data_IF_197088139863
#
_entry.id   IF_197088139863
#
_cell.length_a   1.000
_cell.length_b   1.000
_cell.length_c   1.000
_cell.angle_alpha   90.00
_cell.angle_beta   90.00
_cell.angle_gamma   90.00
#
_symmetry.space_group_name_H-M   'P 1'
#
loop_
_entity.id
_entity.type
_entity.pdbx_description
1 polymer ?
#
# COMPACT_ATOMS: atom_id res chain seq x y z
N UNK A 1 12.35 -18.16 4.77
CA UNK A 1 11.36 -17.35 5.81
C UNK A 1 10.24 -16.54 5.71
N UNK A 2 9.36 -16.91 6.39
CA UNK A 2 7.62 -16.19 6.57
C UNK A 2 7.81 -14.76 6.30
N UNK A 3 7.06 -14.39 5.19
CA UNK A 3 6.71 -12.75 5.07
C UNK A 3 5.83 -11.87 4.99
N UNK A 4 5.47 -11.10 5.78
CA UNK A 4 4.16 -10.36 6.25
C UNK A 4 4.43 -8.97 5.54
N UNK A 5 3.14 -8.72 4.79
CA UNK A 5 3.25 -7.11 4.12
C UNK A 5 2.39 -6.77 4.92
N UNK A 6 1.96 -5.42 4.67
CA UNK A 6 0.89 -4.21 5.37
C UNK A 6 0.30 -3.99 3.95
N UNK A 7 -1.16 -4.16 3.50
CA UNK A 7 -1.43 -3.89 2.47
C UNK A 7 -2.14 -2.41 3.05
N UNK A 8 -2.26 -1.18 2.75
CA UNK A 8 -2.66 0.13 3.12
C UNK A 8 -3.17 0.73 2.19
N UNK A 9 -4.27 1.69 2.15
CA UNK A 9 -4.34 2.83 0.99
C UNK A 9 -3.80 4.05 1.53
N UNK A 10 -3.31 4.83 0.77
CA UNK A 10 -2.94 6.38 0.79
C UNK A 10 -3.19 7.17 -0.36
N UNK A 11 -3.99 8.47 0.45
CA UNK A 11 -4.09 9.48 -1.10
C UNK A 11 -3.10 9.73 -2.00
N UNK A 12 -3.04 9.71 -3.22
CA UNK A 12 -1.71 9.90 -3.81
C UNK A 12 -1.91 11.05 -4.75
N UNK A 13 -1.16 12.08 -5.03
CA UNK A 13 -1.20 12.95 -6.26
C UNK A 13 -1.16 12.52 -7.53
N UNK A 14 -1.71 12.57 -8.46
CA UNK A 14 -1.69 12.09 -9.78
C UNK A 14 -1.73 13.21 -10.62
N UNK A 15 0.10 13.61 -10.71
CA UNK A 15 0.36 14.93 -11.14
C UNK A 15 -0.24 15.15 -13.14
N UNK A 16 0.11 13.83 -13.45
CA UNK A 16 -0.89 14.48 -15.04
C UNK A 16 -2.19 14.10 -15.08
N UNK A 17 -3.21 14.00 -14.17
CA UNK A 17 -4.55 14.40 -13.83
C UNK A 17 -5.02 15.41 -13.50
N UNK A 18 -3.88 15.85 -12.45
CA UNK A 18 -4.17 17.18 -11.35
C UNK A 18 -4.89 16.91 -10.24
N UNK A 19 -5.14 15.40 -9.83
CA UNK A 19 -6.27 14.87 -9.03
C UNK A 19 -5.61 14.00 -8.16
N UNK A 20 -5.99 14.14 -6.75
CA UNK A 20 -6.27 13.15 -5.93
C UNK A 20 -6.97 11.69 -5.85
N UNK A 21 -6.01 10.40 -5.74
CA UNK A 21 -6.65 9.12 -6.10
C UNK A 21 -5.85 8.50 -4.59
N UNK A 22 -7.00 7.58 -4.68
CA UNK A 22 -6.78 6.41 -3.68
C UNK A 22 -5.96 5.22 -3.77
N UNK A 23 -4.91 5.29 -3.92
CA UNK A 23 -3.82 4.38 -4.35
C UNK A 23 -3.72 2.95 -3.29
N UNK A 24 -3.00 1.64 -3.60
CA UNK A 24 -2.57 0.72 -2.78
C UNK A 24 -1.23 1.11 -2.17
N UNK A 25 -0.22 0.59 -1.27
CA UNK A 25 0.49 0.84 -0.86
C UNK A 25 1.39 -0.44 -0.16
N UNK A 26 2.29 -0.76 0.38
CA UNK A 26 3.34 -1.44 0.87
C UNK A 26 4.25 -1.24 1.60
N UNK A 27 4.08 -1.45 2.94
CA UNK A 27 5.48 -1.08 4.43
C UNK A 27 6.52 -1.29 3.56
N UNK A 28 7.27 -2.15 2.94
CA UNK A 28 8.48 -2.61 2.82
C UNK A 28 8.63 -2.72 1.15
N UNK A 29 9.72 -3.11 0.82
CA UNK A 29 10.31 -3.99 -0.39
C UNK A 29 9.75 -4.86 -0.52
N UNK A 30 8.60 -5.11 -1.40
CA UNK A 30 8.24 -6.69 -1.77
C UNK A 30 9.79 -7.57 -2.18
N UNK A 31 9.27 -8.78 -1.90
CA UNK A 31 9.46 -9.64 -2.13
C UNK A 31 9.53 -10.17 -3.99
N UNK A 32 10.52 -11.04 -4.56
CA UNK A 32 9.51 -11.42 -6.01
C UNK A 32 8.84 -12.56 -5.43
N UNK A 33 7.76 -12.63 -5.74
CA UNK A 33 7.01 -12.15 -7.28
C UNK A 33 6.32 -10.84 -6.80
N UNK A 34 5.87 -10.45 -6.09
CA UNK A 34 5.57 -9.47 -5.27
C UNK A 34 5.93 -8.05 -5.84
N UNK A 35 6.99 -7.64 -6.17
CA UNK A 35 7.67 -7.02 -7.07
C UNK A 35 7.73 -6.05 -8.08
N UNK A 36 7.25 -7.74 -8.95
CA UNK A 36 6.98 -7.30 -10.44
C UNK A 36 5.28 -6.04 -10.12
N UNK A 37 4.43 -6.60 -9.52
CA UNK A 37 3.28 -5.63 -9.69
C UNK A 37 3.80 -4.12 -8.67
N UNK A 38 4.74 -4.01 -7.79
CA UNK A 38 4.62 -2.80 -7.34
C UNK A 38 5.95 -1.75 -7.80
N UNK A 39 5.98 -0.41 -7.75
CA UNK A 39 6.34 0.38 -7.98
C UNK A 39 7.11 1.81 -6.74
N UNK A 40 8.09 1.94 -7.01
CA UNK A 40 8.39 2.85 -6.38
C UNK A 40 8.15 4.37 -6.41
N UNK A 41 7.46 4.60 -5.71
CA UNK A 41 7.38 6.32 -5.63
C UNK A 41 7.55 7.19 -4.99
N UNK A 42 7.04 8.54 -4.69
CA UNK A 42 7.88 9.27 -4.25
C UNK A 42 6.34 10.24 -3.79
N UNK A 43 6.04 9.97 -2.47
CA UNK A 43 4.89 11.22 -2.11
C UNK A 43 5.13 12.27 -1.78
N UNK A 44 4.32 12.86 -2.64
CA UNK A 44 3.97 14.55 -2.15
C UNK A 44 3.84 14.86 -1.15
N UNK A 45 3.92 16.27 -0.95
CA UNK A 45 3.06 16.11 1.00
C UNK A 45 1.85 17.11 0.39
N UNK A 46 1.11 16.16 1.47
CA UNK A 46 -0.33 16.47 1.96
C UNK A 46 -0.37 17.81 2.11
N UNK A 47 0.29 18.21 2.57
CA UNK A 47 -0.45 19.59 3.10
C UNK A 47 1.08 20.66 3.52
N UNK A 48 1.30 21.74 3.21
CA UNK A 48 2.46 22.83 3.27
C UNK A 48 2.87 22.82 5.09
N UNK A 49 1.80 22.18 5.66
CA UNK A 49 2.17 22.71 7.30
C UNK A 49 2.57 21.36 7.78
N UNK A 50 2.20 20.18 7.05
CA UNK A 50 2.98 18.67 7.82
C UNK A 50 4.89 19.01 7.75
N UNK A 51 5.04 19.19 8.59
CA UNK A 51 6.80 19.65 8.50
C UNK A 51 7.34 18.26 9.02
N UNK A 52 8.34 17.72 8.81
CA UNK A 52 9.48 16.78 9.58
C UNK A 52 9.95 17.08 10.85
N UNK A 53 9.05 16.62 12.30
CA UNK A 53 10.17 17.24 13.25
C UNK A 53 11.62 16.57 13.54
N UNK A 54 11.61 16.83 14.78
CA UNK A 54 13.06 16.01 15.08
C UNK A 54 12.66 14.48 15.12
N UNK A 55 11.73 13.95 15.79
CA UNK A 55 11.54 12.28 15.96
C UNK A 55 10.77 11.65 15.04
N UNK A 56 9.84 12.69 13.97
CA UNK A 56 9.05 12.21 13.14
C UNK A 56 9.16 12.85 11.82
N UNK A 57 10.31 11.36 10.98
CA UNK A 57 10.63 11.35 9.60
C UNK A 57 9.53 11.19 8.63
N UNK A 58 8.69 12.60 8.24
CA UNK A 58 8.10 12.31 7.08
C UNK A 58 8.40 11.33 5.48
N UNK A 59 8.03 9.99 5.43
CA UNK A 59 8.23 9.54 4.19
C UNK A 59 8.13 10.08 2.96
N UNK A 60 8.82 10.05 2.17
CA UNK A 60 8.97 10.89 1.13
C UNK A 60 9.07 9.83 0.04
N UNK A 61 9.16 8.82 0.09
CA UNK A 61 9.18 7.52 -0.90
C UNK A 61 8.54 6.14 -0.08
N UNK A 62 7.55 5.46 -0.86
CA UNK A 62 7.29 4.17 -0.62
C UNK A 62 7.02 3.02 -1.92
N UNK A 63 6.54 1.96 -2.05
CA UNK A 63 6.55 1.07 -2.68
C UNK A 63 4.20 1.46 -2.70
N UNK A 64 4.29 1.36 -4.31
CA UNK A 64 2.95 1.66 -4.52
C UNK A 64 2.52 0.26 -5.58
N UNK A 65 1.28 -0.39 -5.22
CA UNK A 65 0.75 -1.25 -6.21
C UNK A 65 0.52 -1.02 -7.28
N UNK A 66 0.58 -1.96 -8.58
CA UNK A 66 -0.07 -1.00 -9.81
C UNK A 66 -0.78 -2.33 -10.54
N UNK A 67 -1.99 -1.71 -11.06
CA UNK A 67 -2.85 -2.42 -12.04
C UNK A 67 -2.32 -3.83 -12.36
N UNK A 68 -2.50 -5.62 -12.18
CA UNK A 68 -1.63 -6.47 -12.88
C UNK A 68 -2.30 -5.96 -14.55
N UNK A 69 -3.85 -6.10 -14.90
CA UNK A 69 -4.30 -5.88 -16.05
C UNK A 69 -3.40 -5.26 -16.98
N UNK A 70 -3.43 -3.35 -15.81
CA UNK A 70 -2.56 -2.21 -16.83
C UNK A 70 -1.35 -1.71 -15.75
N UNK A 71 -0.69 -2.01 -16.32
CA UNK A 71 0.89 -1.44 -15.39
C UNK A 71 1.29 -0.20 -15.67
N UNK A 72 0.27 0.72 -16.09
CA UNK A 72 0.74 1.98 -16.75
C UNK A 72 0.03 3.03 -15.36
N UNK A 73 -1.44 2.04 -14.64
CA UNK A 73 -2.00 2.67 -13.79
C UNK A 73 -1.75 2.26 -12.36
N UNK A 74 -1.82 3.11 -11.29
CA UNK A 74 -1.66 2.38 -9.97
C UNK A 74 -3.15 1.96 -9.39
N UNK A 75 -3.07 0.43 -8.53
CA UNK A 75 -4.31 0.00 -8.29
C UNK A 75 -5.04 0.56 -7.15
N UNK A 76 -6.05 0.75 -7.49
CA UNK A 76 -7.15 1.65 -6.53
C UNK A 76 -7.87 0.88 -5.63
N UNK A 77 -8.94 1.06 -4.83
CA UNK A 77 -9.75 -0.12 -3.87
C UNK A 77 -10.53 -0.94 -4.89
N UNK A 78 -10.60 -0.41 -5.93
CA UNK A 78 -11.91 -1.43 -6.85
C UNK A 78 -11.22 -2.09 -7.43
N UNK A 79 -9.91 -2.30 -7.49
CA UNK A 79 -9.24 -3.50 -8.14
C UNK A 79 -8.55 -4.23 -7.15
N UNK A 80 -9.18 -4.07 -5.82
CA UNK A 80 -8.60 -5.26 -4.50
C UNK A 80 -9.32 -6.40 -4.96
N UNK A 81 -9.88 -6.95 -5.83
CA UNK A 81 -10.48 -8.45 -6.02
C UNK A 81 -9.42 -8.78 -7.28
N UNK A 82 -9.51 -8.12 -7.70
CA UNK A 82 -7.91 -8.64 -8.86
C UNK A 82 -6.71 -8.55 -8.09
N UNK A 83 -6.75 -7.85 -7.03
CA UNK A 83 -4.92 -7.77 -6.29
C UNK A 83 -5.03 -8.99 -5.73
N UNK A 84 -5.94 -9.36 -4.86
CA UNK A 84 -6.41 -10.63 -4.40
C UNK A 84 -6.32 -11.67 -5.17
N UNK A 85 -6.73 -11.90 -6.47
CA UNK A 85 -6.89 -13.06 -6.82
C UNK A 85 -5.34 -13.42 -7.40
N UNK A 86 -4.46 -12.25 -7.98
CA UNK A 86 -3.10 -12.27 -8.51
C UNK A 86 -2.25 -13.05 -7.01
N UNK A 87 -2.53 -12.03 -5.39
CA UNK A 87 -1.80 -12.73 -4.59
C UNK A 87 -2.07 -14.31 -4.59
N UNK A 88 -3.51 -14.53 -4.87
CA UNK A 88 -3.43 -16.17 -4.22
C UNK A 88 -2.86 -16.77 -5.34
N UNK A 89 -2.63 -16.62 -6.81
CA UNK A 89 -2.30 -16.98 -7.92
C UNK A 89 -0.68 -17.37 -7.43
N UNK A 90 -0.39 -16.04 -6.89
CA UNK A 90 1.15 -16.54 -6.29
C UNK A 90 1.71 -16.99 -5.10
N UNK A 91 0.46 -17.75 -4.84
CA UNK A 91 0.58 -18.47 -3.01
C UNK A 91 0.65 -17.60 -1.97
N UNK A 92 0.37 -16.46 -1.85
CA UNK A 92 0.19 -15.43 -0.48
C UNK A 92 -1.10 -15.14 0.05
N UNK A 93 -1.08 -15.71 0.94
CA UNK A 93 -2.01 -15.68 2.11
C UNK A 93 -2.37 -14.06 2.67
N UNK A 94 -3.97 -13.68 2.51
CA UNK A 94 -4.65 -12.52 3.51
C UNK A 94 -4.70 -13.10 4.88
N UNK A 95 -3.90 -12.46 5.67
CA UNK A 95 -4.02 -13.02 7.20
C UNK A 95 -4.82 -11.69 7.78
N UNK A 96 -6.44 -12.75 7.87
CA UNK A 96 -7.59 -12.25 7.87
C UNK A 96 -7.28 -11.76 9.80
N UNK A 97 -6.88 -12.64 10.79
CA UNK A 97 -7.05 -12.74 11.91
C UNK A 97 -5.82 -11.24 12.36
N UNK A 98 -4.54 -11.08 11.78
CA UNK A 98 -4.29 -10.17 12.34
C UNK A 98 -4.67 -8.31 11.94
N UNK A 99 -5.11 -8.89 10.67
CA UNK A 99 -6.27 -7.47 10.44
C UNK A 99 -7.36 -7.24 10.93
N UNK A 100 -8.11 -8.40 11.51
CA UNK A 100 -9.23 -7.82 12.33
C UNK A 100 -8.72 -7.44 14.04
N UNK A 101 -7.79 -8.08 14.46
CA UNK A 101 -7.29 -7.52 15.66
C UNK A 101 -6.95 -6.09 16.08
N UNK A 102 -6.56 -5.92 14.91
CA UNK A 102 -5.81 -4.25 14.67
C UNK A 102 -7.13 -3.63 14.05
N UNK A 103 -7.84 -3.77 13.26
CA UNK A 103 -9.04 -3.15 13.08
C UNK A 103 -10.43 -3.09 14.58
N UNK A 104 -9.95 -3.91 15.40
CA UNK A 104 -10.46 -3.59 16.42
C UNK A 104 -9.76 -2.84 17.60
N UNK A 105 -8.87 -3.03 17.77
CA UNK A 105 -7.97 -2.31 18.52
C UNK A 105 -8.05 -0.70 18.20
N UNK A 106 -7.77 0.20 19.19
CA UNK A 106 -7.23 1.30 19.46
C UNK A 106 -6.02 2.24 18.67
N UNK A 107 -5.04 0.88 18.66
CA UNK A 107 -3.78 1.27 17.57
C UNK A 107 -4.24 1.60 15.97
N UNK A 108 -3.97 3.08 15.79
CA UNK A 108 -4.14 3.54 14.16
C UNK A 108 -3.20 3.85 14.08
N UNK A 109 -2.91 2.96 12.48
CA UNK A 109 -2.12 3.10 11.65
C UNK A 109 -1.98 4.43 10.98
N UNK A 110 -1.46 5.33 10.83
CA UNK A 110 -0.99 6.88 9.86
C UNK A 110 -2.11 6.47 8.55
N UNK A 111 -1.80 5.24 8.14
CA UNK A 111 -2.42 4.87 6.80
C UNK A 111 -3.30 3.79 7.03
N UNK A 112 -4.94 3.83 6.26
CA UNK A 112 -5.87 2.87 6.11
C UNK A 112 -5.54 1.52 5.87
N UNK A 113 -4.97 0.85 7.06
CA UNK A 113 -4.62 -0.54 7.01
C UNK A 113 -5.96 -1.29 6.28
N UNK A 114 -5.81 -2.23 5.10
CA UNK A 114 -6.80 -2.90 4.06
C UNK A 114 -6.59 -4.24 4.96
N UNK A 115 -5.14 -4.88 4.62
CA UNK A 115 -4.67 -6.07 4.93
C UNK A 115 -3.47 -6.74 5.22
N UNK A 116 -3.29 -7.71 6.52
CA UNK A 116 -1.71 -8.20 5.65
C UNK A 116 -1.88 -9.24 5.10
N UNK A 117 -0.87 -9.37 4.44
CA UNK A 117 -0.64 -10.57 3.45
C UNK A 117 0.52 -11.38 3.87
N UNK A 118 0.66 -12.16 3.79
CA UNK A 118 2.03 -13.65 4.36
C UNK A 118 1.86 -14.49 3.45
N UNK A 119 3.40 -14.92 3.12
CA UNK A 119 3.72 -15.92 2.31
C UNK A 119 4.78 -17.25 3.37
#
# INVERSE_FOLDING_TARGET
>A
MSETYALSSRPFYKSCDQCYIKILTVDREPSTPFSSICKRVTYEKLSPFKQPGACEKIERCGYAVMNPNNTNDFATLNDLPLIFTWLMQNLYTVNTAITDMLNKSDVRMDNKLICFISR
#
